data_IF_471222133878
#
_entry.id   IF_471222133878
#
_cell.length_a   1.000
_cell.length_b   1.000
_cell.length_c   1.000
_cell.angle_alpha   90.00
_cell.angle_beta   90.00
_cell.angle_gamma   90.00
#
_symmetry.space_group_name_H-M   'P 1'
#
loop_
_entity.id
_entity.type
_entity.pdbx_description
1 polymer ?
#
# COMPACT_ATOMS: atom_id res chain seq x y z
N UNK A 1 23.37 -22.48 -32.10
CA UNK A 1 22.61 -21.30 -32.69
C UNK A 1 21.13 -21.19 -31.96
N UNK A 2 21.13 -20.70 -31.05
CA UNK A 2 19.50 -20.91 -30.53
C UNK A 2 18.81 -19.80 -30.83
N UNK A 3 17.83 -19.95 -31.89
CA UNK A 3 17.10 -17.97 -32.55
C UNK A 3 15.90 -18.10 -31.30
N UNK A 4 15.94 -16.95 -30.69
CA UNK A 4 15.26 -16.28 -29.47
C UNK A 4 13.83 -16.12 -30.82
N UNK A 5 12.67 -16.21 -30.55
CA UNK A 5 11.64 -15.63 -31.03
C UNK A 5 11.28 -14.39 -30.59
N UNK A 6 11.08 -13.30 -31.41
CA UNK A 6 9.79 -12.22 -30.71
C UNK A 6 8.70 -12.65 -30.18
N UNK A 7 9.34 -12.36 -28.91
CA UNK A 7 8.11 -11.80 -28.24
C UNK A 7 6.67 -10.90 -28.96
N UNK A 8 5.40 -10.78 -29.03
CA UNK A 8 4.84 -10.32 -30.00
C UNK A 8 4.34 -8.64 -28.97
N UNK A 9 4.95 -7.47 -29.37
CA UNK A 9 4.62 -6.49 -29.28
C UNK A 9 3.25 -5.68 -29.09
N UNK A 10 2.56 -6.40 -29.74
CA UNK A 10 1.08 -6.56 -29.99
C UNK A 10 0.13 -6.74 -28.35
N UNK A 11 0.69 -7.33 -27.78
CA UNK A 11 0.02 -7.99 -26.11
C UNK A 11 0.41 -6.48 -25.36
N UNK A 12 2.04 -6.20 -24.99
CA UNK A 12 2.18 -4.92 -24.31
C UNK A 12 1.29 -3.55 -25.11
N UNK A 13 1.06 -3.14 -25.93
CA UNK A 13 -0.06 -2.09 -26.45
C UNK A 13 -1.79 -2.59 -25.86
N UNK A 14 -1.95 -3.73 -25.58
CA UNK A 14 -3.28 -3.96 -25.39
C UNK A 14 -3.68 -3.57 -23.81
N UNK A 15 -2.61 -3.79 -23.04
CA UNK A 15 -2.47 -3.70 -21.50
C UNK A 15 -2.05 -2.10 -21.60
N UNK A 16 -1.18 -1.45 -22.15
CA UNK A 16 -1.28 0.01 -22.10
C UNK A 16 -2.59 0.59 -22.59
N UNK A 17 -2.86 0.37 -23.56
CA UNK A 17 -4.66 0.19 -23.81
C UNK A 17 -5.55 0.41 -23.19
N UNK A 18 -6.00 -0.24 -21.82
CA UNK A 18 -6.65 -0.89 -21.62
C UNK A 18 -6.89 0.28 -19.57
N UNK A 19 -5.50 0.53 -19.30
CA UNK A 19 -4.86 1.51 -18.85
C UNK A 19 -5.54 3.19 -19.56
N UNK A 20 -5.49 3.15 -20.75
CA UNK A 20 -6.54 4.52 -21.06
C UNK A 20 -7.45 4.53 -21.43
N UNK A 21 -8.34 3.70 -21.03
CA UNK A 21 -9.65 3.45 -21.18
C UNK A 21 -10.89 3.26 -20.07
N UNK A 22 -10.33 3.48 -18.58
CA UNK A 22 -10.87 3.33 -17.52
C UNK A 22 -10.90 5.06 -17.20
N UNK A 23 -12.37 5.22 -17.02
CA UNK A 23 -12.32 6.26 -16.54
C UNK A 23 -12.29 6.32 -14.90
N UNK A 24 -10.57 7.10 -14.75
CA UNK A 24 -10.18 7.25 -13.54
C UNK A 24 -10.45 8.76 -13.63
N UNK A 25 -12.05 8.89 -13.11
CA UNK A 25 -12.53 10.04 -12.27
C UNK A 25 -12.82 10.22 -10.72
N UNK A 26 -12.79 9.38 -10.34
CA UNK A 26 -12.18 8.92 -8.62
C UNK A 26 -10.25 9.03 -8.76
N UNK A 27 -10.63 10.08 -8.00
CA UNK A 27 -8.75 10.85 -7.57
C UNK A 27 -8.43 9.55 -6.52
N UNK A 28 -6.68 9.34 -7.22
CA UNK A 28 -6.08 8.44 -6.91
C UNK A 28 -5.97 9.03 -4.97
N UNK A 29 -5.27 7.49 -4.10
CA UNK A 29 -5.38 7.65 -2.85
C UNK A 29 -3.58 7.40 -3.12
N UNK A 30 -3.19 8.45 -2.28
CA UNK A 30 -1.43 8.05 -1.98
C UNK A 30 -1.19 7.70 -0.37
N UNK A 31 -1.11 6.57 0.15
CA UNK A 31 -0.89 6.04 1.36
C UNK A 31 0.74 6.04 1.55
N UNK A 32 1.27 6.11 2.52
CA UNK A 32 2.42 6.13 2.86
C UNK A 32 2.84 5.73 4.32
N UNK A 33 3.88 4.87 4.52
CA UNK A 33 4.67 4.19 5.66
C UNK A 33 6.02 5.05 5.66
N UNK A 34 6.63 5.33 7.20
CA UNK A 34 8.10 5.91 6.77
C UNK A 34 8.66 5.43 8.09
N UNK A 35 10.06 5.20 7.99
CA UNK A 35 10.84 4.64 9.20
C UNK A 35 12.03 5.74 8.64
N UNK A 36 13.00 6.24 9.96
CA UNK A 36 14.35 6.69 9.58
C UNK A 36 15.18 5.92 10.16
N UNK A 37 15.04 4.77 10.96
CA UNK A 37 15.64 4.56 12.36
C UNK A 37 16.24 3.44 11.59
N UNK A 38 17.40 2.45 12.36
CA UNK A 38 18.30 1.49 11.65
C UNK A 38 17.43 0.30 11.72
N UNK A 39 17.14 -0.62 10.75
CA UNK A 39 16.49 -1.64 10.85
C UNK A 39 18.42 -2.54 10.53
N UNK A 40 18.49 -4.13 11.29
CA UNK A 40 19.75 -5.14 10.68
C UNK A 40 19.28 -6.00 11.56
N UNK A 41 19.84 -7.10 10.30
CA UNK A 41 19.87 -8.51 10.10
C UNK A 41 21.00 -9.36 10.75
N UNK A 42 20.48 -10.40 11.41
CA UNK A 42 21.75 -10.77 12.06
C UNK A 42 22.72 -11.73 10.69
N UNK A 43 24.08 -11.82 10.91
CA UNK A 43 24.55 -12.58 10.19
C UNK A 43 24.50 -14.02 10.06
N UNK A 44 24.16 -14.76 11.00
CA UNK A 44 23.96 -16.21 11.46
C UNK A 44 23.25 -16.84 10.63
N UNK A 45 22.36 -16.08 10.11
CA UNK A 45 20.94 -16.95 9.08
C UNK A 45 20.68 -15.87 8.22
N UNK A 46 20.01 -16.51 7.00
CA UNK A 46 19.42 -15.57 5.80
C UNK A 46 18.09 -15.39 6.37
N UNK A 47 17.86 -14.68 6.97
CA UNK A 47 16.51 -14.03 7.71
C UNK A 47 15.66 -13.09 6.68
N UNK A 48 14.40 -12.82 6.17
CA UNK A 48 13.59 -11.99 5.71
C UNK A 48 12.73 -11.62 6.77
N UNK A 49 13.46 -10.21 6.72
CA UNK A 49 12.99 -9.09 8.18
C UNK A 49 11.63 -8.22 7.13
N UNK A 50 11.10 -8.13 7.71
CA UNK A 50 10.16 -7.05 7.57
C UNK A 50 10.26 -5.91 7.67
N UNK A 51 10.97 -5.00 6.66
CA UNK A 51 11.20 -3.32 7.19
C UNK A 51 9.82 -2.10 6.88
N UNK A 52 8.66 -2.68 6.50
CA UNK A 52 7.50 -1.84 6.83
C UNK A 52 6.62 -2.65 6.22
N UNK A 53 5.15 -2.54 7.00
CA UNK A 53 3.95 -2.83 6.35
C UNK A 53 2.92 -2.14 5.87
N UNK A 54 2.15 -2.29 5.05
CA UNK A 54 1.03 -1.12 4.55
C UNK A 54 0.37 -2.02 4.73
N UNK A 55 -1.17 -1.51 5.28
CA UNK A 55 -2.34 -2.63 5.18
C UNK A 55 -3.38 -1.30 4.98
N UNK A 56 -4.59 -2.27 3.90
CA UNK A 56 -6.03 -1.19 3.08
C UNK A 56 -6.67 -2.28 2.88
N UNK A 57 -7.90 -1.73 2.60
CA UNK A 57 -8.76 -2.35 1.93
C UNK A 57 -9.19 -1.41 0.27
N UNK A 58 -9.85 -1.91 -0.24
CA UNK A 58 -10.22 -1.67 -1.90
C UNK A 58 -11.49 -2.43 -1.63
N UNK A 59 -12.76 -1.61 -2.70
CA UNK A 59 -14.19 -2.00 -2.82
C UNK A 59 -14.31 -2.84 -4.05
N UNK A 60 -13.53 -2.30 -5.18
CA UNK A 60 -13.49 -2.09 -6.28
C UNK A 60 -12.45 -3.02 -6.97
N UNK A 61 -12.34 -3.93 -7.86
CA UNK A 61 -10.99 -4.08 -8.45
C UNK A 61 -10.48 -2.77 -9.32
N UNK A 62 -8.84 -2.52 -8.61
CA UNK A 62 -7.99 -1.15 -8.98
C UNK A 62 -7.09 -1.64 -9.23
N UNK A 63 -6.34 -1.08 -10.06
CA UNK A 63 -4.48 -0.59 -9.95
C UNK A 63 -4.06 -0.62 -8.64
N UNK A 64 -2.82 -0.54 -8.16
CA UNK A 64 -2.26 -0.19 -7.26
C UNK A 64 -0.08 0.14 -7.55
N UNK A 65 -0.33 1.43 -7.71
CA UNK A 65 1.66 1.56 -8.05
C UNK A 65 2.29 1.07 -6.49
N UNK A 66 3.04 0.52 -6.03
CA UNK A 66 4.43 0.18 -5.27
C UNK A 66 4.91 0.79 -5.09
N UNK A 67 5.34 1.89 -4.20
CA UNK A 67 7.07 2.68 -4.00
C UNK A 67 7.64 1.66 -3.27
N UNK A 68 8.30 1.50 -2.85
CA UNK A 68 9.44 1.19 -1.83
C UNK A 68 10.70 1.40 -1.93
N UNK A 69 11.21 2.39 -0.81
CA UNK A 69 13.04 2.41 -0.94
C UNK A 69 13.28 2.78 0.36
N UNK A 70 14.63 2.76 0.09
CA UNK A 70 15.60 2.24 1.95
C UNK A 70 17.21 3.06 0.89
N UNK A 71 17.84 3.10 2.17
CA UNK A 71 19.00 3.43 2.15
C UNK A 71 19.27 2.17 3.03
N UNK A 72 20.54 1.00 2.14
CA UNK A 72 21.20 -0.09 2.46
C UNK A 72 22.59 -0.66 2.07
N UNK A 73 23.19 -1.30 2.90
CA UNK A 73 24.46 -1.67 2.50
C UNK A 73 24.17 -3.71 2.71
N UNK A 74 24.30 -4.00 1.55
CA UNK A 74 24.99 -5.50 1.72
C UNK A 74 23.66 -6.40 1.60
N UNK A 75 22.80 -5.61 1.19
CA UNK A 75 21.12 -6.04 1.26
C UNK A 75 20.71 -7.02 -0.13
N UNK A 76 19.57 -7.71 0.23
CA UNK A 76 18.35 -7.25 -1.18
C UNK A 76 16.80 -7.09 -0.91
N UNK A 77 16.20 -6.61 -1.42
CA UNK A 77 14.98 -5.13 -1.19
C UNK A 77 14.18 -5.89 -1.73
N UNK A 78 13.17 -6.36 -1.63
CA UNK A 78 12.03 -6.83 -1.73
C UNK A 78 10.85 -6.16 -1.75
N UNK A 79 9.58 -6.30 -2.72
CA UNK A 79 8.22 -5.62 -2.38
C UNK A 79 7.46 -6.98 -1.83
N UNK A 80 6.68 -7.68 -1.39
CA UNK A 80 5.85 -8.56 -0.82
C UNK A 80 4.50 -8.07 -0.90
N UNK A 81 3.77 -8.50 -1.59
CA UNK A 81 1.86 -8.13 -1.50
C UNK A 81 0.80 -9.27 -1.51
N UNK A 82 0.27 -9.45 -0.73
CA UNK A 82 -0.57 -10.39 -0.33
C UNK A 82 0.10 -11.89 0.01
N UNK A 83 1.30 -12.05 0.44
CA UNK A 83 2.00 -13.08 0.69
C UNK A 83 2.72 -13.69 -0.78
N UNK A 84 2.61 -12.78 -1.73
CA UNK A 84 3.39 -13.44 -3.25
C UNK A 84 4.47 -12.06 -3.10
N UNK A 85 5.99 -12.79 -3.73
CA UNK A 85 6.94 -11.85 -3.91
C UNK A 85 6.36 -10.84 -5.17
N UNK A 86 6.77 -9.47 -4.93
CA UNK A 86 7.02 -8.56 -6.47
C UNK A 86 7.62 -8.32 -7.13
N UNK A 87 8.15 -8.87 -8.26
CA UNK A 87 9.72 -8.54 -9.14
C UNK A 87 9.32 -7.11 -9.69
N UNK A 88 10.82 -6.46 -9.55
CA UNK A 88 11.92 -6.53 -9.31
C UNK A 88 11.81 -6.59 -8.12
N UNK A 89 13.27 -7.86 -7.74
CA UNK A 89 14.03 -7.41 -6.19
C UNK A 89 15.37 -6.36 -7.21
N UNK A 90 15.60 -5.79 -5.84
CA UNK A 90 17.19 -5.36 -5.80
C UNK A 90 17.83 -6.18 -5.32
N UNK A 91 19.22 -6.15 -5.48
CA UNK A 91 20.55 -7.13 -4.69
C UNK A 91 21.62 -5.64 -4.56
N UNK A 92 22.02 -5.53 -3.44
CA UNK A 92 23.09 -4.44 -3.53
C UNK A 92 24.14 -5.57 -2.90
N UNK A 93 25.81 -5.45 -3.30
CA UNK A 93 26.68 -5.98 -2.59
C UNK A 93 27.62 -4.95 -2.97
N UNK A 94 27.89 -4.71 -1.33
CA UNK A 94 29.18 -3.68 -1.01
C UNK A 94 28.95 -2.89 0.20
N UNK A 95 29.97 -2.31 0.88
CA UNK A 95 29.88 -1.40 2.25
C UNK A 95 29.31 -0.03 1.97
N UNK A 96 29.46 0.20 1.04
CA UNK A 96 28.53 1.45 0.91
C UNK A 96 27.38 1.49 0.98
N UNK A 97 26.28 2.60 1.34
CA UNK A 97 24.98 2.24 1.53
C UNK A 97 24.63 3.41 -0.05
N UNK A 98 23.43 2.88 -0.64
CA UNK A 98 23.28 2.93 -1.52
C UNK A 98 21.83 3.45 -1.33
N UNK A 99 21.29 4.42 -1.86
CA UNK A 99 19.59 4.20 -2.11
C UNK A 99 19.47 3.61 -2.92
N UNK A 100 18.34 3.00 -2.84
CA UNK A 100 17.27 1.98 -3.55
C UNK A 100 15.49 1.95 -3.45
N UNK A 101 15.59 2.01 -5.02
CA UNK A 101 14.01 2.45 -5.47
C UNK A 101 13.69 1.45 -6.31
N UNK A 102 12.31 0.90 -5.70
CA UNK A 102 11.64 -0.22 -6.26
C UNK A 102 10.33 0.51 -6.52
N UNK A 103 9.89 0.42 -8.15
CA UNK A 103 8.18 0.90 -8.45
C UNK A 103 7.83 -0.66 -8.99
N UNK A 104 6.60 -0.85 -8.95
CA UNK A 104 5.92 -1.67 -9.06
C UNK A 104 3.85 -1.69 -9.66
N UNK A 105 3.75 -1.84 -10.74
CA UNK A 105 1.98 -1.69 -10.47
C UNK A 105 1.70 -3.33 -10.41
N UNK A 106 0.82 -3.21 -9.94
CA UNK A 106 -0.13 -4.69 -9.62
C UNK A 106 -1.75 -4.41 -9.71
N UNK A 107 -2.31 -5.27 -10.28
CA UNK A 107 -3.64 -5.50 -9.93
C UNK A 107 -4.09 -5.62 -8.79
N UNK A 108 -5.07 -5.35 -7.93
CA UNK A 108 -5.96 -5.76 -7.18
C UNK A 108 -7.16 -6.12 -6.97
N UNK A 109 -7.42 -7.32 -6.45
CA UNK A 109 -9.28 -7.55 -6.20
C UNK A 109 -9.40 -6.86 -4.87
N UNK A 110 -11.13 -6.66 -4.86
CA UNK A 110 -12.19 -6.34 -4.10
C UNK A 110 -11.32 -6.92 -2.94
N UNK A 111 -10.75 -6.33 -1.57
CA UNK A 111 -10.61 -7.40 -0.32
C UNK A 111 -9.52 -5.90 0.49
N UNK A 112 -8.94 -7.00 1.23
CA UNK A 112 -7.64 -6.64 2.34
C UNK A 112 -6.47 -6.95 1.72
N UNK A 113 -5.36 -5.80 1.76
CA UNK A 113 -4.50 -6.05 0.83
C UNK A 113 -3.47 -5.66 2.18
N UNK A 114 -1.98 -6.19 2.27
CA UNK A 114 -1.19 -6.10 3.10
C UNK A 114 0.12 -6.62 2.02
N UNK A 115 0.84 -5.11 2.27
CA UNK A 115 2.20 -4.98 1.45
C UNK A 115 3.52 -4.41 2.11
N UNK A 116 4.45 -5.18 1.93
CA UNK A 116 5.44 -5.34 2.69
C UNK A 116 6.55 -5.31 1.96
N UNK A 117 7.51 -3.94 2.71
CA UNK A 117 8.90 -3.56 1.99
C UNK A 117 9.83 -4.53 2.67
N UNK A 118 10.43 -6.01 2.07
CA UNK A 118 11.31 -7.17 3.15
C UNK A 118 12.67 -6.99 2.48
N UNK A 119 13.54 -7.14 3.77
CA UNK A 119 14.64 -6.88 3.78
C UNK A 119 15.45 -8.35 4.44
N UNK A 120 16.43 -8.97 3.17
CA UNK A 120 17.21 -9.92 3.36
C UNK A 120 18.72 -10.01 3.34
N UNK A 121 19.67 -10.50 4.00
CA UNK A 121 20.90 -10.56 3.68
C UNK A 121 21.02 -10.45 2.24
N UNK A 122 22.00 -10.40 1.39
CA UNK A 122 22.58 -10.79 0.41
C UNK A 122 22.98 -12.22 0.18
N UNK A 123 24.07 -12.65 0.85
CA UNK A 123 24.57 -13.26 1.44
C UNK A 123 24.83 -14.04 2.89
N UNK A 124 24.85 -15.24 3.04
CA UNK A 124 25.25 -15.78 4.45
C UNK A 124 26.04 -15.37 5.36
N UNK A 125 26.45 -15.07 6.17
CA UNK A 125 27.35 -14.39 7.12
C UNK A 125 27.64 -12.75 6.77
N UNK A 126 26.38 -12.23 6.46
CA UNK A 126 26.59 -10.75 5.88
C UNK A 126 26.03 -10.16 6.82
N UNK A 127 25.80 -9.07 7.35
CA UNK A 127 25.48 -8.14 8.00
C UNK A 127 24.78 -6.98 7.25
N UNK A 128 23.41 -7.19 6.59
CA UNK A 128 22.85 -5.88 5.93
C UNK A 128 21.75 -5.31 7.13
N UNK A 129 21.74 -4.11 6.72
CA UNK A 129 21.28 -2.71 7.83
C UNK A 129 20.36 -2.17 6.50
N UNK A 130 19.39 -1.01 7.04
CA UNK A 130 18.98 -0.35 6.04
C UNK A 130 18.52 1.02 7.25
N UNK A 131 17.92 2.26 6.32
CA UNK A 131 17.66 3.21 7.47
C UNK A 131 16.72 4.20 6.06
N UNK A 132 16.30 5.01 6.87
CA UNK A 132 15.21 5.50 5.81
C UNK A 132 14.23 4.95 4.84
N UNK A 133 13.79 4.37 5.32
CA UNK A 133 13.12 3.52 4.51
C UNK A 133 11.33 3.72 4.12
N UNK A 134 10.61 3.71 3.43
CA UNK A 134 9.63 4.27 3.04
C UNK A 134 8.84 3.50 2.18
N UNK A 135 7.25 3.07 2.14
CA UNK A 135 6.57 2.60 1.66
C UNK A 135 5.40 3.01 1.39
N UNK A 136 4.84 2.74 0.09
CA UNK A 136 3.90 3.89 -1.19
C UNK A 136 3.38 2.90 -1.49
N UNK A 137 1.86 3.46 -1.42
CA UNK A 137 0.55 2.65 -2.19
C UNK A 137 -0.11 3.93 -2.98
N UNK A 138 -0.16 3.78 -4.33
CA UNK A 138 -1.07 5.01 -5.39
C UNK A 138 -1.83 4.02 -5.64
N UNK A 139 -3.10 4.13 -5.00
CA UNK A 139 -4.43 3.59 -5.39
C UNK A 139 -5.34 4.25 -6.29
N UNK A 140 -5.18 3.91 -7.49
CA UNK A 140 -6.16 4.01 -8.52
C UNK A 140 -7.71 3.53 -8.48
N UNK A 141 -8.51 4.59 -7.84
CA UNK A 141 -9.81 3.35 -7.79
C UNK A 141 -10.51 3.42 -9.52
N UNK A 142 -11.27 2.48 -9.35
CA UNK A 142 -12.32 2.52 -10.46
C UNK A 142 -13.80 4.02 -10.45
N UNK A 143 -14.00 4.52 -11.55
CA UNK A 143 -15.60 5.56 -11.04
C UNK A 143 -16.70 4.19 -11.15
N UNK A 144 -16.98 3.42 -9.86
CA UNK A 144 -17.83 2.74 -9.81
C UNK A 144 -19.10 3.51 -9.14
N UNK A 145 -20.27 3.97 -9.90
CA UNK A 145 -21.18 4.94 -9.36
C UNK A 145 -22.32 3.79 -8.28
N UNK A 146 -21.98 4.28 -7.31
CA UNK A 146 -22.25 3.85 -5.68
C UNK A 146 -21.96 2.61 -4.94
N UNK A 147 -21.84 3.37 -3.70
CA UNK A 147 -21.71 2.01 -2.96
C UNK A 147 -23.07 1.09 -3.42
N UNK A 148 -23.13 0.17 -3.53
CA UNK A 148 -24.84 -0.43 -3.89
C UNK A 148 -24.90 -0.51 -2.07
N UNK A 149 -25.95 0.17 -1.64
CA UNK A 149 -26.95 0.13 -0.80
C UNK A 149 -28.21 -0.65 -1.51
N UNK A 150 -27.71 -2.42 -1.12
CA UNK A 150 -28.89 -2.55 -1.12
C UNK A 150 -30.27 -2.45 -0.94
N UNK A 151 -31.39 -1.95 -1.91
CA UNK A 151 -32.44 -1.50 -1.90
C UNK A 151 -33.20 -2.34 -0.57
N UNK A 152 -33.65 -1.90 0.55
CA UNK A 152 -34.41 -3.24 1.48
C UNK A 152 -35.44 -3.88 1.22
N UNK A 153 -35.00 -4.90 0.96
CA UNK A 153 -36.32 -6.09 -0.33
C UNK A 153 -37.52 -6.10 1.16
N UNK A 154 -38.48 -5.08 0.56
CA UNK A 154 -39.79 -5.16 1.18
C UNK A 154 -40.46 -4.89 2.58
N UNK A 155 -41.28 -4.08 2.58
CA UNK A 155 -42.11 -3.52 3.46
C UNK A 155 -41.89 -4.56 5.30
N UNK A 156 -41.19 -5.62 5.30
CA UNK A 156 -41.57 -6.16 6.84
C UNK A 156 -40.71 -4.67 7.85
N UNK A 157 -41.60 -4.68 9.19
CA UNK A 157 -41.12 -3.77 9.96
C UNK A 157 -39.59 -4.36 10.68
N UNK A 158 -38.60 -3.33 10.71
CA UNK A 158 -37.55 -3.60 11.37
C UNK A 158 -37.70 -4.46 12.55
N UNK A 159 -37.04 -5.88 12.17
CA UNK A 159 -37.04 -6.89 13.55
C UNK A 159 -35.47 -6.39 13.60
N UNK A 160 -35.13 -6.82 15.29
CA UNK A 160 -34.45 -6.34 16.23
C UNK A 160 -32.69 -6.92 15.62
N UNK A 161 -32.68 -7.49 14.31
CA UNK A 161 -31.24 -8.32 14.26
C UNK A 161 -31.88 -8.30 12.30
N UNK A 162 -31.35 -7.41 11.94
CA UNK A 162 -31.33 -7.51 10.27
C UNK A 162 -29.77 -6.42 10.62
N UNK A 163 -28.78 -7.29 9.92
CA UNK A 163 -27.26 -7.08 10.30
C UNK A 163 -27.38 -6.07 9.16
N UNK A 164 -27.37 -4.26 9.45
CA UNK A 164 -27.11 -3.48 8.03
C UNK A 164 -25.52 -4.04 7.57
N UNK A 165 -25.76 -4.76 6.36
CA UNK A 165 -24.30 -4.75 5.51
C UNK A 165 -23.81 -3.40 5.06
N UNK A 166 -23.55 -2.26 5.34
CA UNK A 166 -23.11 -0.97 4.92
C UNK A 166 -21.74 -1.23 5.64
N UNK A 167 -20.94 -1.29 3.73
CA UNK A 167 -19.99 -1.51 3.84
C UNK A 167 -19.52 -0.19 3.68
N UNK A 168 -18.28 0.29 5.18
CA UNK A 168 -18.20 1.57 5.43
C UNK A 168 -17.01 2.30 3.77
N UNK A 169 -17.30 1.75 2.93
CA UNK A 169 -16.14 2.08 1.53
C UNK A 169 -14.83 2.06 2.45
N UNK A 170 -13.48 2.03 1.29
CA UNK A 170 -12.42 1.49 1.50
C UNK A 170 -11.40 2.15 2.76
N UNK A 171 -10.60 1.60 2.79
CA UNK A 171 -9.69 2.16 4.14
C UNK A 171 -8.39 1.88 4.21
N UNK A 172 -7.56 2.81 5.38
CA UNK A 172 -6.22 2.33 5.40
C UNK A 172 -6.30 1.89 6.99
N UNK A 173 -5.60 1.19 7.17
CA UNK A 173 -5.18 1.01 8.50
C UNK A 173 -4.11 1.52 8.70
N UNK A 174 -3.96 2.16 10.26
CA UNK A 174 -3.61 3.23 11.05
C UNK A 174 -2.90 2.57 12.01
N UNK A 175 -2.89 1.18 12.62
CA UNK A 175 -2.57 0.67 13.81
C UNK A 175 -1.63 1.09 14.43
N UNK A 176 -1.79 1.73 15.57
CA UNK A 176 -0.58 2.40 16.34
C UNK A 176 -1.16 3.41 16.14
N UNK A 177 -2.02 4.43 15.80
CA UNK A 177 -2.09 5.86 15.75
C UNK A 177 -3.32 5.54 17.06
N UNK A 178 -3.15 7.45 17.38
CA UNK A 178 -4.24 7.34 18.33
C UNK A 178 -5.30 9.10 17.69
N UNK A 179 -4.33 9.81 16.87
CA UNK A 179 -5.42 10.54 16.31
C UNK A 179 -5.24 10.69 14.98
N UNK A 180 -6.07 11.64 13.77
CA UNK A 180 -5.89 11.42 12.77
C UNK A 180 -5.91 13.19 12.56
N UNK A 181 -4.63 13.94 11.80
CA UNK A 181 -4.86 15.49 11.34
C UNK A 181 -4.69 15.27 10.48
N UNK A 182 -5.65 16.62 10.20
CA UNK A 182 -5.21 17.30 8.67
C UNK A 182 -3.71 18.14 8.59
N UNK A 183 -3.46 18.85 7.34
CA UNK A 183 -2.33 19.42 7.12
C UNK A 183 -1.96 20.52 7.99
N UNK A 184 -3.23 21.17 8.34
CA UNK A 184 -2.76 22.23 9.17
C UNK A 184 -2.86 21.99 10.84
N UNK A 185 -2.94 20.74 11.11
CA UNK A 185 -2.38 20.03 12.42
C UNK A 185 -3.60 20.32 12.98
N UNK A 186 -4.96 20.49 12.66
CA UNK A 186 -6.39 20.25 13.35
C UNK A 186 -6.77 18.71 13.58
N UNK A 187 -6.75 18.57 13.92
CA UNK A 187 -7.60 16.30 14.84
C UNK A 187 -9.02 16.77 14.39
N UNK A 188 -9.27 15.32 13.50
CA UNK A 188 -10.45 14.83 12.75
C UNK A 188 -10.82 14.06 13.71
N UNK A 189 -12.07 14.68 14.66
CA UNK A 189 -12.68 13.56 15.55
C UNK A 189 -13.57 12.39 15.29
N UNK A 190 -13.31 11.67 15.60
CA UNK A 190 -14.05 9.89 15.86
C UNK A 190 -13.45 9.57 13.97
N UNK A 191 -12.48 10.11 13.45
CA UNK A 191 -12.03 9.07 12.21
C UNK A 191 -11.11 8.51 12.50
N UNK A 192 -10.60 8.03 13.84
CA UNK A 192 -10.20 6.27 13.60
C UNK A 192 -11.28 5.35 14.41
N UNK A 193 -11.29 3.95 13.51
CA UNK A 193 -12.06 3.39 14.18
C UNK A 193 -11.47 1.74 13.97
N UNK A 194 -11.52 1.20 15.18
CA UNK A 194 -10.59 0.06 15.19
C UNK A 194 -9.57 -0.23 14.34
N UNK A 195 -8.71 1.19 14.54
CA UNK A 195 -7.16 1.42 14.04
C UNK A 195 -7.25 1.39 12.14
N UNK A 196 -8.74 1.79 11.80
CA UNK A 196 -9.39 2.39 10.45
C UNK A 196 -9.25 3.61 10.02
N UNK A 197 -8.92 4.30 9.01
CA UNK A 197 -9.33 5.39 8.53
C UNK A 197 -10.13 5.09 7.19
N UNK A 198 -11.35 5.70 7.39
CA UNK A 198 -11.87 5.01 6.44
C UNK A 198 -12.04 6.37 5.13
N UNK A 199 -11.07 5.95 3.61
CA UNK A 199 -10.99 7.40 2.78
C UNK A 199 -12.55 7.84 2.31
N UNK A 200 -13.59 6.79 2.14
CA UNK A 200 -15.21 7.74 2.26
C UNK A 200 -15.25 8.97 3.05
N UNK A 201 -14.68 9.01 3.89
CA UNK A 201 -15.11 10.04 5.41
C UNK A 201 -14.03 10.98 5.02
N UNK A 202 -12.90 11.12 4.51
CA UNK A 202 -12.34 12.05 3.95
C UNK A 202 -12.17 12.99 2.70
N UNK A 203 -12.81 14.27 3.17
CA UNK A 203 -12.26 15.51 2.06
C UNK A 203 -10.95 15.23 1.33
N UNK A 204 -10.79 15.45 -0.03
CA UNK A 204 -9.70 15.76 -0.37
C UNK A 204 -8.43 16.65 0.14
N UNK A 205 -7.34 15.82 0.60
CA UNK A 205 -6.57 16.49 1.19
C UNK A 205 -5.28 15.63 1.88
N UNK A 206 -4.55 16.19 2.74
CA UNK A 206 -3.11 15.24 3.46
C UNK A 206 -3.80 15.59 4.34
N UNK A 207 -3.52 13.48 5.38
CA UNK A 207 -3.89 13.60 6.14
C UNK A 207 -2.85 12.61 7.23
N UNK A 208 -2.17 12.75 8.20
CA UNK A 208 -1.32 12.34 8.78
C UNK A 208 -2.22 11.42 10.44
N UNK A 209 -1.61 10.02 10.57
CA UNK A 209 -2.15 9.29 11.49
C UNK A 209 -1.10 9.46 12.52
N UNK A 210 -1.18 9.67 13.90
CA UNK A 210 -0.25 10.12 14.84
C UNK A 210 -0.20 9.18 15.68
N UNK A 211 0.93 8.81 16.36
CA UNK A 211 1.03 8.70 18.04
C UNK A 211 1.96 9.48 18.30
N UNK A 212 1.56 10.40 19.42
CA UNK A 212 2.11 11.87 19.83
C UNK A 212 2.95 12.23 18.72
N UNK A 213 3.75 12.63 18.73
CA UNK A 213 4.31 13.76 18.16
C UNK A 213 4.68 12.50 16.68
N UNK A 214 5.15 11.51 16.54
CA UNK A 214 5.49 10.45 15.10
C UNK A 214 3.95 10.36 14.58
N UNK A 215 4.39 10.24 13.32
CA UNK A 215 3.45 10.71 12.08
C UNK A 215 3.80 8.61 11.85
N UNK A 216 2.20 7.71 12.08
CA UNK A 216 2.62 6.11 11.47
C UNK A 216 2.16 6.22 10.18
N UNK A 217 1.35 6.82 9.69
CA UNK A 217 0.57 6.63 8.57
C UNK A 217 0.57 7.75 7.65
N UNK A 218 0.68 8.61 6.69
CA UNK A 218 0.64 9.82 5.54
C UNK A 218 -1.06 8.93 4.95
N UNK A 219 -1.82 10.06 4.21
CA UNK A 219 -3.04 9.85 3.59
C UNK A 219 -3.07 10.82 2.69
N UNK A 220 -3.01 10.81 1.81
CA UNK A 220 -3.37 12.11 0.52
C UNK A 220 -4.26 11.55 -0.45
N UNK A 221 -5.42 12.22 -0.52
CA UNK A 221 -6.36 11.92 -0.89
C UNK A 221 -6.11 13.55 -2.32
N UNK A 222 -6.08 12.89 -3.27
CA UNK A 222 -5.83 13.88 -4.56
C UNK A 222 -7.12 14.22 -5.08
N UNK A 223 -7.07 15.02 -6.22
CA UNK A 223 -8.74 15.31 -7.18
C UNK A 223 -8.64 15.07 -8.30
#
# INVERSE_FOLDING_TARGET
MKKLLPVPVFWVLAAIALLVAAPLSAAPVLVEVYWEGWITTLPDKVDTVTVLELSFSVDSSCYVLFTGGVVSRSAKIFLQADGTNLFPETSLSGYDACGIHLNYTYPLAPGNHNTYLQLTNFKLNWLADCYEAYLQALIFLPDEPGAVAEQPVSDAEPGVTTPSLISRGPYVNVAGATELVDATGRVIEDAISDDKVYISNLPTGTYFARNGDRTVVKIVKVQ
#
